data_IF_220614497746
#
_entry.id   IF_220614497746
#
_cell.length_a   1.000
_cell.length_b   1.000
_cell.length_c   1.000
_cell.angle_alpha   90.00
_cell.angle_beta   90.00
_cell.angle_gamma   90.00
#
_symmetry.space_group_name_H-M   'P 1'
#
loop_
_entity.id
_entity.type
_entity.pdbx_description
1 polymer ?
#
# COMPACT_ATOMS: atom_id res chain seq x y z
N UNK A 1 -23.13 -10.82 -3.49
CA UNK A 1 -22.24 -11.58 -2.44
C UNK A 1 -22.54 -10.69 -0.86
N UNK A 2 -23.01 -11.01 -0.18
CA UNK A 2 -23.15 -10.95 1.04
C UNK A 2 -21.48 -9.86 2.03
N UNK A 3 -21.91 -8.73 1.39
CA UNK A 3 -20.41 -8.18 2.58
C UNK A 3 -19.68 -8.79 3.38
N UNK A 4 -20.32 -9.32 4.18
CA UNK A 4 -20.52 -10.23 5.74
C UNK A 4 -19.82 -11.44 5.03
N UNK A 5 -19.78 -11.81 4.22
CA UNK A 5 -19.85 -13.36 3.70
C UNK A 5 -18.23 -13.44 3.70
N UNK A 6 -18.14 -12.29 2.39
CA UNK A 6 -16.98 -11.30 2.20
C UNK A 6 -15.86 -11.34 3.00
N UNK A 7 -16.09 -11.00 4.01
CA UNK A 7 -15.21 -10.08 5.44
C UNK A 7 -15.18 -11.88 6.13
N UNK A 8 -15.73 -12.69 6.28
CA UNK A 8 -15.40 -13.80 6.98
C UNK A 8 -14.04 -14.47 6.11
N UNK A 9 -14.40 -14.93 5.14
CA UNK A 9 -13.84 -15.54 3.94
C UNK A 9 -12.60 -14.86 3.85
N UNK A 10 -12.32 -13.63 4.13
CA UNK A 10 -10.57 -12.90 4.22
C UNK A 10 -10.46 -13.23 5.84
N UNK A 11 -10.88 -13.01 6.68
CA UNK A 11 -10.42 -13.47 7.83
C UNK A 11 -10.45 -14.93 7.92
N UNK A 12 -10.61 -15.70 7.79
CA UNK A 12 -10.38 -17.03 7.34
C UNK A 12 -8.93 -17.78 6.62
N UNK A 13 -8.58 -16.72 5.62
CA UNK A 13 -8.06 -16.74 4.72
C UNK A 13 -6.39 -16.01 5.35
N UNK A 14 -6.88 -15.44 6.21
CA UNK A 14 -5.75 -14.16 7.08
C UNK A 14 -5.41 -15.14 8.32
N UNK A 15 -5.81 -16.08 8.74
CA UNK A 15 -6.09 -16.66 10.14
C UNK A 15 -4.87 -18.29 9.43
N UNK A 16 -5.47 -18.75 8.66
CA UNK A 16 -5.21 -19.68 7.83
C UNK A 16 -3.32 -19.54 7.57
N UNK A 17 -3.43 -18.09 6.57
CA UNK A 17 -1.50 -18.06 6.58
C UNK A 17 -0.51 -17.68 7.81
N UNK A 18 -1.44 -17.58 8.84
CA UNK A 18 -0.43 -17.66 9.63
C UNK A 18 -0.21 -19.27 10.79
N UNK A 19 -0.90 -19.80 10.01
CA UNK A 19 -0.77 -20.87 10.57
C UNK A 19 -0.03 -21.74 9.62
N UNK A 20 0.14 -21.81 8.55
CA UNK A 20 0.53 -22.09 7.66
C UNK A 20 1.87 -21.85 7.39
N UNK A 21 2.57 -20.42 7.62
CA UNK A 21 3.41 -19.68 7.32
C UNK A 21 4.27 -19.21 9.25
N UNK A 22 4.16 -20.31 10.19
CA UNK A 22 4.40 -19.34 11.09
C UNK A 22 5.77 -18.80 11.53
N UNK A 23 6.24 -18.89 11.03
CA UNK A 23 8.02 -18.34 10.98
C UNK A 23 8.31 -17.18 10.57
N UNK A 24 7.25 -16.15 9.30
CA UNK A 24 6.80 -15.11 8.99
C UNK A 24 6.41 -13.92 10.29
N UNK A 25 5.57 -14.91 11.39
CA UNK A 25 4.61 -14.36 12.70
C UNK A 25 5.51 -14.48 13.87
N UNK A 26 6.51 -15.18 14.00
CA UNK A 26 7.46 -15.46 15.28
C UNK A 26 7.02 -14.19 16.23
N UNK A 27 7.58 -13.40 16.22
CA UNK A 27 7.99 -12.12 16.96
C UNK A 27 6.92 -11.15 17.28
N UNK A 28 5.40 -11.23 16.49
CA UNK A 28 4.47 -10.86 16.17
C UNK A 28 3.35 -11.17 17.44
N UNK A 29 3.15 -10.14 18.30
CA UNK A 29 1.96 -10.20 18.73
C UNK A 29 0.69 -11.10 17.60
N UNK A 30 -0.38 -11.08 18.58
CA UNK A 30 -1.47 -11.88 17.73
C UNK A 30 -2.13 -10.70 16.59
N UNK A 31 -2.21 -9.62 17.03
CA UNK A 31 -2.99 -8.14 16.59
C UNK A 31 -2.30 -7.83 15.09
N UNK A 32 -0.36 -7.77 15.54
CA UNK A 32 0.24 -7.33 14.27
C UNK A 32 0.31 -8.47 13.14
N UNK A 33 0.36 -10.00 13.97
CA UNK A 33 0.49 -11.11 13.27
C UNK A 33 -1.00 -11.23 11.99
N UNK A 34 -2.13 -10.84 12.29
CA UNK A 34 -3.35 -10.63 11.60
C UNK A 34 -3.25 -9.54 10.81
N UNK A 35 -2.99 -8.57 11.30
CA UNK A 35 -2.32 -6.96 9.98
C UNK A 35 -1.70 -7.58 9.05
N UNK A 36 -0.26 -8.08 9.66
CA UNK A 36 1.16 -8.42 8.40
C UNK A 36 0.10 -9.35 7.46
N UNK A 37 -0.69 -10.64 7.93
CA UNK A 37 -0.78 -11.72 7.18
C UNK A 37 -2.17 -11.34 6.34
N UNK A 38 -2.90 -9.98 6.57
CA UNK A 38 -3.66 -9.59 5.89
C UNK A 38 -3.36 -8.68 4.50
N UNK A 39 -2.20 -7.72 5.28
CA UNK A 39 -1.38 -6.85 3.98
C UNK A 39 -0.47 -8.40 2.83
N UNK A 40 0.15 -9.27 3.13
CA UNK A 40 0.62 -10.31 2.58
C UNK A 40 -0.25 -10.78 1.46
N UNK A 41 -1.68 -11.51 2.21
CA UNK A 41 -2.79 -12.13 1.25
C UNK A 41 -2.91 -10.81 0.39
N UNK A 42 -2.87 -9.08 0.68
CA UNK A 42 -3.79 -8.31 -0.25
C UNK A 42 -2.45 -8.04 -1.49
N UNK A 43 -1.01 -8.28 -0.84
CA UNK A 43 0.40 -7.83 -1.86
C UNK A 43 0.29 -9.04 -2.83
N UNK A 44 0.37 -10.25 -2.65
CA UNK A 44 0.03 -11.29 -3.42
C UNK A 44 -0.88 -11.61 -3.90
N UNK A 45 -2.28 -11.18 -3.73
CA UNK A 45 -3.53 -11.37 -4.36
C UNK A 45 -3.01 -10.36 -5.90
N UNK A 46 -3.10 -9.47 -4.76
CA UNK A 46 -3.08 -7.54 -6.48
C UNK A 46 -1.85 -8.15 -7.28
N UNK A 47 -0.50 -9.09 -6.86
CA UNK A 47 0.83 -9.14 -7.77
C UNK A 47 0.74 -10.48 -8.55
N UNK A 48 0.06 -11.26 -8.22
CA UNK A 48 -0.27 -12.79 -8.38
C UNK A 48 0.98 -13.38 -8.08
N UNK A 49 1.48 -13.07 -6.84
CA UNK A 49 2.77 -14.26 -6.49
C UNK A 49 2.27 -14.84 -5.02
N UNK A 50 3.45 -15.92 -4.92
CA UNK A 50 2.71 -16.30 -3.55
C UNK A 50 3.31 -15.21 -2.26
N UNK A 51 3.00 -15.81 -1.08
CA UNK A 51 2.81 -14.80 0.25
C UNK A 51 4.45 -15.08 0.76
N UNK A 52 5.39 -15.87 0.58
CA UNK A 52 6.43 -15.98 0.58
C UNK A 52 7.41 -14.81 0.11
N UNK A 53 7.02 -15.21 -1.35
CA UNK A 53 7.83 -13.78 -2.22
C UNK A 53 7.28 -12.05 -1.84
N UNK A 54 5.64 -12.40 -1.00
CA UNK A 54 4.96 -11.03 -1.19
C UNK A 54 5.92 -10.46 0.27
N UNK A 55 6.32 -11.38 1.08
CA UNK A 55 7.25 -10.74 2.34
C UNK A 55 7.91 -9.68 2.08
N UNK A 56 9.19 -9.84 0.64
CA UNK A 56 10.40 -9.18 0.47
C UNK A 56 9.63 -7.55 0.13
N UNK A 57 8.57 -7.49 -0.59
CA UNK A 57 8.08 -6.18 -0.31
C UNK A 57 7.53 -5.36 0.77
N UNK A 58 7.41 -5.89 1.88
CA UNK A 58 7.28 -5.51 3.33
C UNK A 58 7.80 -4.63 3.78
N UNK A 59 7.32 -2.92 3.70
CA UNK A 59 8.14 -1.91 4.28
C UNK A 59 7.62 -1.66 5.87
N UNK A 60 6.42 -2.17 6.32
CA UNK A 60 5.99 -2.16 7.43
C UNK A 60 6.57 -2.07 8.53
N UNK A 61 6.35 -1.00 9.49
CA UNK A 61 7.13 -0.91 10.49
C UNK A 61 7.19 0.95 10.81
N UNK A 62 7.68 0.88 12.41
CA UNK A 62 6.96 2.60 12.71
C UNK A 62 7.89 3.65 11.68
N UNK A 63 7.44 4.86 11.42
CA UNK A 63 7.36 5.66 10.44
C UNK A 63 7.81 5.00 8.81
N UNK A 64 6.98 4.83 8.46
CA UNK A 64 6.59 3.97 6.95
C UNK A 64 6.40 4.92 6.14
N UNK A 65 5.81 6.02 6.45
CA UNK A 65 5.09 7.27 6.19
C UNK A 65 3.96 6.71 5.04
N UNK A 66 3.17 5.66 5.67
CA UNK A 66 1.96 4.95 5.46
C UNK A 66 2.01 4.14 3.93
N UNK A 67 3.30 3.73 3.91
CA UNK A 67 3.53 2.58 2.59
C UNK A 67 3.76 1.80 3.43
N UNK A 68 3.00 0.39 4.15
CA UNK A 68 3.08 -0.66 4.20
C UNK A 68 3.89 -2.03 3.31
N UNK A 69 3.75 -2.09 1.70
CA UNK A 69 4.93 -2.59 1.00
C UNK A 69 5.09 -1.91 -0.41
N UNK A 70 6.04 -1.87 -1.20
CA UNK A 70 6.32 -0.98 -2.27
C UNK A 70 7.29 -2.43 -3.46
N UNK A 71 6.43 -2.20 -4.28
CA UNK A 71 7.17 -3.11 -5.18
C UNK A 71 6.94 -2.14 -6.67
N UNK A 72 8.15 -2.23 -7.19
CA UNK A 72 9.15 -1.50 -8.23
C UNK A 72 9.80 -2.33 -9.06
N UNK A 73 9.08 -2.43 -10.37
CA UNK A 73 9.84 -3.40 -11.93
C UNK A 73 9.85 -2.52 -12.28
N UNK A 74 11.13 -2.42 -13.65
CA UNK A 74 11.29 -2.32 -14.68
C UNK A 74 10.19 -2.57 -15.51
N UNK A 75 9.35 -1.64 -16.38
CA UNK A 75 8.65 -2.27 -17.81
C UNK A 75 9.19 -1.52 -19.22
N UNK A 76 8.52 -1.72 -20.01
CA UNK A 76 9.07 -1.30 -21.51
C UNK A 76 9.00 0.03 -21.73
N UNK A 77 10.23 0.76 -22.72
CA UNK A 77 10.14 1.74 -22.77
C UNK A 77 10.59 3.21 -21.91
N UNK A 78 11.43 2.43 -20.92
CA UNK A 78 12.03 3.28 -19.51
C UNK A 78 10.92 3.48 -18.81
N UNK A 79 9.86 2.26 -18.83
CA UNK A 79 8.47 2.42 -17.56
C UNK A 79 9.18 2.38 -16.66
N UNK A 80 8.92 2.76 -15.26
CA UNK A 80 9.31 2.00 -13.74
C UNK A 80 8.23 1.88 -13.46
N UNK A 81 7.51 1.03 -13.17
CA UNK A 81 6.29 0.63 -12.70
C UNK A 81 6.05 0.53 -11.12
N UNK A 82 5.93 1.63 -10.57
CA UNK A 82 5.98 1.45 -8.99
C UNK A 82 4.20 1.44 -7.85
N UNK A 83 4.19 0.24 -7.12
CA UNK A 83 2.65 -0.40 -6.72
C UNK A 83 3.46 -0.37 -5.58
N UNK A 84 2.47 0.62 -4.93
CA UNK A 84 3.00 1.43 -3.00
C UNK A 84 1.40 0.54 -2.52
N UNK A 85 1.27 -0.02 -1.20
CA UNK A 85 0.20 -0.59 -1.32
C UNK A 85 0.23 0.08 0.70
N UNK A 86 -1.04 0.73 1.30
CA UNK A 86 -1.47 0.61 2.63
C UNK A 86 -2.45 -0.07 2.98
N UNK A 87 -2.49 -0.63 4.14
CA UNK A 87 -3.69 -1.70 4.42
C UNK A 87 -3.82 -0.78 6.04
N UNK A 88 -4.96 -1.53 6.10
CA UNK A 88 -6.26 -1.20 6.90
C UNK A 88 -6.78 -2.70 7.51
N UNK A 89 -6.69 -3.56 8.26
CA UNK A 89 -7.46 -4.81 8.56
C UNK A 89 -8.08 -4.09 10.32
N UNK A 90 -9.64 -4.21 9.66
CA UNK A 90 -10.87 -4.38 10.83
C UNK A 90 -11.03 -5.60 11.12
N UNK A 91 -10.98 -5.83 12.61
CA UNK A 91 -11.60 -7.34 13.37
C UNK A 91 -12.73 -6.92 13.04
N UNK A 92 -13.38 -6.15 13.20
CA UNK A 92 -14.80 -5.92 13.47
C UNK A 92 -15.61 -5.94 12.47
N UNK A 93 -16.21 -7.54 11.81
CA UNK A 93 -16.33 -7.74 10.44
C UNK A 93 -17.78 -7.66 10.97
N UNK A 94 -19.10 -7.30 11.80
CA UNK A 94 -19.88 -7.22 11.52
C UNK A 94 -20.35 -5.54 11.44
N UNK A 95 -18.96 -4.30 11.47
CA UNK A 95 -18.63 -3.34 11.40
C UNK A 95 -18.92 -2.92 9.91
N UNK A 96 -19.27 -1.74 9.64
CA UNK A 96 -18.86 -0.79 8.44
C UNK A 96 -17.95 -0.21 8.57
N UNK A 97 -16.48 -0.02 8.54
CA UNK A 97 -15.60 0.53 8.88
C UNK A 97 -14.64 1.39 7.38
N UNK A 98 -15.30 2.69 7.03
CA UNK A 98 -14.26 3.20 5.78
C UNK A 98 -13.07 3.32 5.87
N UNK A 99 -12.26 3.30 4.92
CA UNK A 99 -10.84 3.39 5.36
C UNK A 99 -10.35 4.55 5.34
N UNK A 100 -10.03 5.14 6.40
CA UNK A 100 -9.73 6.67 7.13
C UNK A 100 -9.30 7.49 6.33
N UNK A 101 -9.79 8.74 5.89
CA UNK A 101 -9.79 9.60 5.29
C UNK A 101 -7.89 10.30 5.25
N UNK A 102 -7.96 10.62 6.50
CA UNK A 102 -6.23 10.64 7.03
C UNK A 102 -5.17 9.81 6.68
N UNK A 103 -5.46 8.37 6.77
CA UNK A 103 -4.61 7.70 5.87
C UNK A 103 -4.47 7.70 4.08
N UNK A 104 -5.73 8.17 3.78
CA UNK A 104 -5.69 8.45 2.07
C UNK A 104 -4.93 9.67 2.24
N UNK A 105 -5.05 11.06 2.83
CA UNK A 105 -4.21 12.12 2.89
C UNK A 105 -2.95 11.71 3.20
N UNK A 106 -2.37 10.91 4.22
CA UNK A 106 -1.02 10.40 4.11
C UNK A 106 -0.39 9.71 2.80
N UNK A 107 -1.00 8.52 2.54
CA UNK A 107 -0.68 8.04 1.35
C UNK A 107 -0.47 9.25 0.16
N UNK A 108 -1.54 10.19 -0.13
CA UNK A 108 -1.38 11.41 -0.99
C UNK A 108 -0.22 11.79 -0.80
N UNK A 109 -0.09 12.41 0.14
CA UNK A 109 0.95 13.40 0.31
C UNK A 109 2.39 12.31 0.42
N UNK A 110 2.79 11.05 0.80
CA UNK A 110 3.43 10.11 0.15
C UNK A 110 3.87 9.93 -0.70
N UNK A 111 3.13 9.90 -1.75
CA UNK A 111 3.42 9.59 -3.23
C UNK A 111 4.00 11.43 -3.59
N UNK A 112 3.40 12.03 -3.30
CA UNK A 112 4.19 13.58 -3.49
C UNK A 112 5.51 13.42 -3.36
N UNK A 113 5.71 13.46 -1.71
CA UNK A 113 7.34 13.61 -1.30
C UNK A 113 8.24 12.26 -2.13
N UNK A 114 7.92 11.07 -2.12
CA UNK A 114 8.74 9.99 -2.75
C UNK A 114 9.07 10.80 -4.14
N UNK A 115 8.36 11.47 -5.28
CA UNK A 115 8.37 12.07 -6.52
C UNK A 115 8.95 13.60 -6.25
N UNK A 116 8.82 13.68 -5.31
CA UNK A 116 9.66 15.28 -4.94
C UNK A 116 11.00 15.06 -4.50
N UNK A 117 12.34 14.91 -5.88
CA UNK A 117 13.42 15.57 -5.18
C UNK A 117 14.00 16.03 -4.14
N UNK A 118 13.61 17.14 -3.99
CA UNK A 118 13.28 18.15 -2.82
C UNK A 118 12.47 17.93 -1.45
N UNK A 119 12.26 16.93 -1.28
CA UNK A 119 11.25 16.53 -0.41
C UNK A 119 11.57 15.95 0.43
N UNK A 120 12.03 16.47 1.86
CA UNK A 120 12.89 15.88 2.89
C UNK A 120 11.76 15.35 3.76
N UNK A 121 11.18 13.35 3.42
CA UNK A 121 10.67 12.81 4.06
C UNK A 121 12.10 11.86 5.39
N UNK A 122 11.09 11.48 6.39
CA UNK A 122 11.48 10.86 7.57
C UNK A 122 11.11 9.75 7.71
N UNK A 123 11.35 8.52 6.67
CA UNK A 123 11.41 6.90 6.57
C UNK A 123 12.25 5.88 7.76
N UNK A 124 11.85 4.99 7.76
CA UNK A 124 12.45 3.90 8.31
C UNK A 124 13.66 3.31 7.24
N UNK A 125 14.09 2.58 7.96
CA UNK A 125 15.29 2.27 6.72
C UNK A 125 14.48 1.05 5.48
N UNK A 126 13.86 0.30 5.78
CA UNK A 126 13.06 -0.36 4.44
C UNK A 126 12.23 0.70 3.47
N UNK A 127 11.68 1.69 3.91
CA UNK A 127 10.73 2.50 3.53
C UNK A 127 12.01 3.68 2.65
N UNK A 128 13.03 3.91 3.17
CA UNK A 128 14.17 4.20 2.72
C UNK A 128 14.66 4.18 1.25
N UNK A 129 15.16 2.60 1.82
CA UNK A 129 15.36 1.78 0.82
C UNK A 129 14.96 1.77 -0.63
N UNK A 130 13.37 1.62 -0.49
CA UNK A 130 12.49 1.52 -1.72
C UNK A 130 12.51 3.00 -2.08
N UNK A 131 12.40 3.99 -1.12
CA UNK A 131 12.35 5.36 -1.98
C UNK A 131 13.30 5.70 -2.64
N UNK A 132 14.69 5.38 -2.08
CA UNK A 132 16.37 5.75 -2.79
C UNK A 132 15.94 4.78 -3.97
N UNK A 133 15.88 3.41 -4.30
CA UNK A 133 15.47 3.02 -5.34
C UNK A 133 14.70 3.87 -6.48
N UNK A 134 13.79 4.28 -6.14
CA UNK A 134 12.63 4.84 -6.94
C UNK A 134 13.32 5.84 -7.48
N UNK A 135 13.67 7.00 -6.76
CA UNK A 135 14.61 8.14 -7.02
C UNK A 135 16.05 7.13 -7.60
N UNK A 136 16.49 6.38 -7.40
CA UNK A 136 18.04 6.53 -8.69
C UNK A 136 17.21 5.79 -10.05
N UNK A 137 15.83 5.01 -10.15
CA UNK A 137 15.65 5.48 -11.38
C UNK A 137 15.29 6.74 -12.52
N UNK A 138 14.49 7.14 -11.51
CA UNK A 138 14.30 8.70 -11.95
C UNK A 138 15.03 9.44 -12.53
N UNK A 139 16.37 9.39 -11.56
CA UNK A 139 17.27 10.10 -12.25
C UNK A 139 18.13 9.60 -13.82
N UNK A 140 18.03 8.04 -13.67
CA UNK A 140 18.36 7.33 -14.82
C UNK A 140 17.51 7.72 -16.10
N UNK A 141 16.84 8.60 -15.81
CA UNK A 141 15.85 8.93 -16.79
C UNK A 141 14.40 8.10 -16.81
N UNK A 142 14.25 7.15 -16.12
CA UNK A 142 12.89 6.51 -16.19
C UNK A 142 11.88 7.05 -15.66
N UNK A 143 10.77 6.62 -16.14
CA UNK A 143 9.10 7.64 -16.34
C UNK A 143 8.14 6.34 -15.41
N UNK A 144 7.87 7.14 -13.70
CA UNK A 144 7.13 6.38 -12.79
C UNK A 144 5.77 6.25 -13.40
N UNK A 145 5.58 5.25 -13.89
CA UNK A 145 3.58 5.14 -13.78
C UNK A 145 3.58 4.24 -12.47
N UNK A 146 2.73 4.63 -11.44
CA UNK A 146 2.55 5.11 -9.92
C UNK A 146 1.19 4.76 -9.72
N UNK A 147 0.99 3.19 -8.92
CA UNK A 147 -0.52 2.61 -8.75
C UNK A 147 -0.08 2.64 -7.25
N UNK A 148 -1.15 2.96 -6.26
CA UNK A 148 -1.38 2.81 -4.55
C UNK A 148 -2.39 2.29 -4.60
N UNK A 149 -2.28 1.40 -3.81
CA UNK A 149 -3.31 0.06 -3.48
C UNK A 149 -3.55 0.08 -1.97
N UNK A 150 -4.98 0.39 -2.00
CA UNK A 150 -5.75 0.57 -0.41
C UNK A 150 -6.20 -0.42 -0.10
N UNK A 151 -5.66 -1.58 1.10
CA UNK A 151 -6.28 -2.49 1.11
C UNK A 151 -7.39 -2.49 2.09
N UNK A 152 -7.99 -2.74 2.59
CA UNK A 152 -9.35 -2.78 3.42
C UNK A 152 -10.46 -4.18 3.51
N UNK A 153 -10.63 -4.33 4.55
CA UNK A 153 -12.11 -5.39 4.38
C UNK A 153 -13.04 -5.09 4.93
N UNK A 154 -13.66 -3.49 4.92
CA UNK A 154 -14.74 -2.77 5.40
C UNK A 154 -15.78 -2.18 3.74
N UNK A 155 -15.83 -1.60 4.02
CA UNK A 155 -16.67 -0.56 2.90
C UNK A 155 -15.08 0.51 2.59
N UNK A 156 -15.26 1.29 1.05
CA UNK A 156 -14.71 1.99 0.29
C UNK A 156 -14.39 3.41 1.45
N UNK A 157 -13.37 4.10 1.33
CA UNK A 157 -13.46 5.75 2.04
C UNK A 157 -14.60 6.37 1.23
N UNK A 158 -14.61 7.40 2.31
CA UNK A 158 -15.99 7.98 2.01
C UNK A 158 -15.63 9.51 1.46
N UNK A 159 -16.30 10.59 0.88
CA UNK A 159 -16.10 11.91 0.28
C UNK A 159 -15.46 12.67 0.87
N UNK A 160 -14.63 12.75 2.44
CA UNK A 160 -13.65 13.32 2.38
C UNK A 160 -12.50 13.17 2.28
N UNK A 161 -12.25 12.00 2.08
CA UNK A 161 -11.04 11.01 1.41
C UNK A 161 -10.56 11.09 -0.03
N UNK A 162 -11.95 11.19 -0.83
CA UNK A 162 -12.06 11.12 -2.01
C UNK A 162 -11.78 12.70 -2.58
N UNK A 163 -11.89 13.79 -1.86
CA UNK A 163 -11.73 15.55 -2.31
C UNK A 163 -10.31 15.39 -1.80
N UNK A 164 -9.31 14.90 -0.64
CA UNK A 164 -8.06 15.10 -0.85
C UNK A 164 -7.27 14.21 -1.47
N UNK A 165 -7.72 13.07 -2.72
CA UNK A 165 -7.29 12.80 -3.64
C UNK A 165 -7.35 13.72 -5.04
N UNK A 166 -8.86 14.32 -5.23
CA UNK A 166 -9.41 14.80 -5.94
C UNK A 166 -8.00 16.27 -6.32
N UNK A 167 -8.60 17.36 -4.70
CA UNK A 167 -7.42 18.39 -4.62
C UNK A 167 -5.80 17.96 -4.88
N UNK A 168 -5.33 16.50 -4.52
CA UNK A 168 -4.15 16.95 -4.75
C UNK A 168 -3.66 16.47 -5.99
N UNK A 169 -4.35 15.70 -7.11
CA UNK A 169 -4.06 15.19 -8.60
C UNK A 169 -4.44 16.64 -9.17
N UNK A 170 -5.35 17.48 -8.87
CA UNK A 170 -5.83 18.81 -9.58
C UNK A 170 -4.98 19.17 -10.92
N UNK A 171 -3.88 19.56 -10.20
CA UNK A 171 -2.57 20.15 -10.58
C UNK A 171 -2.53 18.86 -12.11
N UNK A 172 -2.24 17.74 -11.87
CA UNK A 172 -2.25 16.75 -13.15
C UNK A 172 -3.27 16.73 -14.29
N UNK A 173 -4.80 17.35 -14.13
CA UNK A 173 -6.13 17.00 -14.86
C UNK A 173 -5.91 18.51 -15.40
N UNK A 174 -5.15 19.36 -15.21
CA UNK A 174 -4.83 20.58 -16.14
C UNK A 174 -3.81 20.26 -17.08
N UNK A 175 -3.02 19.27 -17.03
CA UNK A 175 -2.03 19.35 -17.94
C UNK A 175 -2.57 18.13 -19.31
N UNK A 176 -3.45 17.39 -19.04
CA UNK A 176 -4.15 16.79 -19.82
C UNK A 176 -5.02 17.85 -20.96
N UNK A 177 -5.86 18.79 -20.42
CA UNK A 177 -6.51 19.69 -21.13
C UNK A 177 -5.13 20.82 -22.10
N UNK A 178 -3.73 20.56 -22.30
CA UNK A 178 -3.29 21.87 -22.45
C UNK A 178 -1.65 20.98 -23.36
N UNK A 179 -2.32 19.22 -23.63
CA UNK A 179 -1.73 18.62 -24.97
C UNK A 179 -2.90 18.35 -26.07
#
# INVERSE_FOLDING_TARGET
MDTDIAKQIVDQRVNKIIAENTQLFEDADREKSRSKAFLLLGVSAYLDIDIEEAEQYITDGGNDGGVDAAYIAEAQDSQLNVVLFQSKYSRNLEGDSNFPANAVEKAVNTVKNIFDPEAGIVLNEKSREKVEEIRSFILDGYIPYVTFVMLNNGLTWNQDAQNHIDNAFEIFKDLNAAL
#
